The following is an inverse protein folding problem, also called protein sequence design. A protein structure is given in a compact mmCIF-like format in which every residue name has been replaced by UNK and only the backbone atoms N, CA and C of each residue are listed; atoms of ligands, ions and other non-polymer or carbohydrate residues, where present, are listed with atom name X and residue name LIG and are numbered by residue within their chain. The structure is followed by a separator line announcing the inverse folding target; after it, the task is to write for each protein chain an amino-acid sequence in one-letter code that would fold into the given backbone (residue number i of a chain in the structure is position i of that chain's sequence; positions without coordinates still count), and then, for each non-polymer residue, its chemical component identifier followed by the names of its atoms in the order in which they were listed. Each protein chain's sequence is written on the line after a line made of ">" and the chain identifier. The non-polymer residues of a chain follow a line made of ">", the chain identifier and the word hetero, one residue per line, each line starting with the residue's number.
data_IF_062233916483
#
_entry.id   IF_062233916483
#
_cell.length_a   1.000
_cell.length_b   1.000
_cell.length_c   1.000
_cell.angle_alpha   90.00
_cell.angle_beta   90.00
_cell.angle_gamma   90.00
#
_symmetry.space_group_name_H-M   'P 1'
#
loop_
_entity.id
_entity.type
_entity.pdbx_description
1 polymer ?
#
# COMPACT_ATOMS: atom_id res chain seq x y z
N UNK A 1 -4.58 26.12 6.04
CA UNK A 1 -3.62 24.64 5.47
C UNK A 1 -4.18 23.88 7.06
N UNK A 2 -5.60 23.43 6.96
CA UNK A 2 -6.66 22.64 7.32
C UNK A 2 -7.80 22.14 6.94
N UNK A 3 -7.84 20.95 6.80
CA UNK A 3 -8.94 20.50 6.22
C UNK A 3 -8.87 20.27 4.53
N UNK A 4 -7.62 19.96 4.32
CA UNK A 4 -7.19 19.39 3.20
C UNK A 4 -7.45 17.58 3.71
N UNK A 5 -7.88 17.09 2.70
CA UNK A 5 -8.61 16.00 3.13
C UNK A 5 -7.71 14.76 2.08
N UNK A 6 -6.09 15.11 2.69
CA UNK A 6 -5.35 14.51 2.54
C UNK A 6 -4.88 12.62 3.16
N UNK A 7 -4.31 12.10 2.62
CA UNK A 7 -4.25 10.54 2.81
C UNK A 7 -2.62 10.15 2.55
N UNK A 8 -1.37 10.53 3.26
CA UNK A 8 -0.49 9.62 3.45
C UNK A 8 0.07 8.64 3.61
N UNK A 9 0.05 7.28 2.75
CA UNK A 9 0.36 5.86 3.08
C UNK A 9 2.16 5.56 3.51
N UNK A 10 2.25 5.05 4.39
CA UNK A 10 3.95 4.52 4.55
C UNK A 10 4.05 3.35 4.89
N UNK A 11 4.40 2.30 4.54
CA UNK A 11 5.09 1.29 4.86
C UNK A 11 6.49 1.57 6.09
N UNK A 12 6.05 0.78 7.45
CA UNK A 12 7.33 1.18 8.28
C UNK A 12 7.06 0.07 9.07
N UNK A 13 7.41 -0.92 8.37
CA UNK A 13 7.99 -2.72 9.18
C UNK A 13 9.08 -2.19 9.59
N UNK A 14 10.44 -1.83 8.67
CA UNK A 14 11.65 -0.66 9.64
C UNK A 14 11.36 0.57 10.01
N UNK A 15 11.10 0.86 11.50
CA UNK A 15 11.02 2.05 12.03
C UNK A 15 11.87 3.10 11.13
N UNK A 16 13.22 2.55 11.57
CA UNK A 16 14.36 3.58 10.90
C UNK A 16 14.28 4.20 9.60
N UNK A 17 13.66 3.14 8.68
CA UNK A 17 13.64 3.09 7.05
C UNK A 17 12.40 3.56 6.12
N UNK A 18 11.51 4.45 6.93
CA UNK A 18 10.27 4.19 6.36
C UNK A 18 9.76 4.53 4.97
N UNK A 19 9.04 3.67 4.04
CA UNK A 19 9.06 3.86 2.68
C UNK A 19 7.65 4.58 2.53
N UNK A 20 7.52 5.33 1.49
CA UNK A 20 6.40 6.05 1.17
C UNK A 20 6.09 4.92 -0.03
N UNK A 21 4.36 4.94 0.14
CA UNK A 21 3.66 3.99 -0.62
C UNK A 21 2.95 4.77 -1.14
N UNK A 22 2.08 5.30 -0.96
CA UNK A 22 0.95 6.45 -1.64
C UNK A 22 0.59 7.66 -1.06
N UNK A 23 -0.03 8.41 -1.99
CA UNK A 23 -0.58 10.03 -1.34
C UNK A 23 -2.10 10.08 -2.26
N UNK A 24 -3.10 9.82 -1.18
CA UNK A 24 -4.74 9.75 -1.74
C UNK A 24 -5.16 11.34 -1.64
N UNK A 25 -5.52 12.18 -2.67
CA UNK A 25 -6.26 13.19 -2.25
C UNK A 25 -7.25 12.91 -3.59
N UNK A 26 -8.53 13.35 -3.08
CA UNK A 26 -9.92 13.55 -3.83
C UNK A 26 -10.52 14.73 -3.39
N UNK A 27 -10.89 15.34 -4.42
CA UNK A 27 -11.87 16.45 -3.87
C UNK A 27 -12.97 16.53 -3.28
N UNK A 28 -13.71 14.89 -3.34
CA UNK A 28 -14.90 14.23 -2.74
C UNK A 28 -14.74 14.61 -1.23
N UNK A 29 -14.00 14.18 -0.60
CA UNK A 29 -12.64 13.92 0.89
C UNK A 29 -12.77 15.06 1.56
N UNK A 30 -13.70 15.80 1.69
CA UNK A 30 -13.20 17.13 2.61
C UNK A 30 -13.09 16.66 4.04
N UNK A 31 -12.06 17.30 5.21
CA UNK A 31 -11.97 17.14 6.12
C UNK A 31 -11.72 15.63 6.73
N UNK A 32 -10.72 14.57 6.61
CA UNK A 32 -10.69 13.68 7.01
C UNK A 32 -10.34 13.49 8.48
N UNK A 33 -10.83 13.15 9.33
CA UNK A 33 -10.22 13.12 10.77
C UNK A 33 -10.29 11.44 11.49
N UNK A 34 -11.00 10.83 10.39
CA UNK A 34 -11.19 8.85 11.56
C UNK A 34 -10.22 8.48 10.29
N UNK A 35 -8.99 6.91 10.35
CA UNK A 35 -8.60 6.06 9.32
C UNK A 35 -8.56 4.53 10.23
N UNK A 36 -9.25 3.75 9.67
CA UNK A 36 -9.05 2.69 9.32
C UNK A 36 -7.97 1.75 8.80
N UNK A 37 -7.44 0.66 9.01
CA UNK A 37 -6.77 -0.32 8.06
C UNK A 37 -7.09 -1.08 8.28
N UNK A 38 -7.38 -1.78 7.13
CA UNK A 38 -7.96 -3.34 6.09
C UNK A 38 -6.82 -4.06 6.15
N UNK A 39 -6.17 -5.04 6.57
CA UNK A 39 -5.01 -5.74 6.09
C UNK A 39 -5.85 -6.76 4.38
N UNK A 40 -5.12 -7.15 3.84
CA UNK A 40 -5.39 -7.22 2.62
C UNK A 40 -6.23 -9.23 2.67
N UNK A 41 -5.37 -9.74 4.13
CA UNK A 41 -6.31 -11.10 4.38
C UNK A 41 -7.65 -11.01 4.66
N UNK A 42 -8.04 -9.53 5.37
CA UNK A 42 -9.31 -9.25 5.65
C UNK A 42 -9.73 -8.45 4.70
N UNK A 43 -9.39 -8.13 3.48
CA UNK A 43 -10.40 -7.16 2.34
C UNK A 43 -10.61 -8.02 1.31
N UNK A 44 -12.27 -8.02 0.83
CA UNK A 44 -12.64 -8.66 -0.02
C UNK A 44 -11.86 -8.54 -1.89
N UNK A 45 -11.41 -7.87 -1.80
CA UNK A 45 -10.32 -7.11 -3.12
C UNK A 45 -9.10 -8.00 -2.52
N UNK A 46 -8.42 -8.80 -1.75
CA UNK A 46 -7.03 -9.53 -1.77
C UNK A 46 -6.03 -8.21 -1.59
N UNK A 47 -6.36 -6.84 -1.39
CA UNK A 47 -5.40 -5.78 -1.39
C UNK A 47 -5.93 -5.01 0.06
N UNK A 48 -5.00 -4.47 0.71
CA UNK A 48 -5.13 -3.78 2.16
C UNK A 48 -6.11 -2.54 1.33
N UNK A 49 -6.85 -2.24 2.56
CA UNK A 49 -7.90 -1.33 2.07
C UNK A 49 -7.53 0.44 3.90
N UNK A 50 -7.58 1.31 2.81
CA UNK A 50 -8.02 2.01 3.94
C UNK A 50 -9.54 2.74 4.17
N UNK A 51 -10.13 3.06 4.99
CA UNK A 51 -11.82 3.40 5.38
C UNK A 51 -11.37 4.77 5.93
N UNK A 52 -11.78 5.76 4.78
CA UNK A 52 -11.35 7.15 5.87
C UNK A 52 -12.66 7.95 5.83
N UNK A 53 -13.10 8.20 7.03
CA UNK A 53 -13.96 9.02 7.54
C UNK A 53 -14.27 10.49 7.61
N UNK A 54 -15.05 11.41 6.71
CA UNK A 54 -14.81 12.67 6.56
C UNK A 54 -15.62 13.16 7.17
N UNK A 55 -15.36 14.40 7.90
CA UNK A 55 -16.54 15.20 8.95
C UNK A 55 -16.78 16.66 7.87
N UNK A 56 -16.49 16.88 7.14
CA UNK A 56 -16.88 18.09 6.23
C UNK A 56 -17.79 17.43 5.56
N UNK A 57 -17.06 16.65 4.82
CA UNK A 57 -17.64 16.19 3.24
C UNK A 57 -18.83 14.88 3.96
N UNK A 58 -19.03 14.40 4.73
CA UNK A 58 -19.78 13.78 5.69
C UNK A 58 -20.34 12.17 4.90
N UNK A 59 -18.83 12.03 4.52
CA UNK A 59 -19.06 10.73 3.39
C UNK A 59 -17.62 9.44 4.92
N UNK A 60 -17.94 8.36 3.87
CA UNK A 60 -17.04 7.80 4.59
C UNK A 60 -16.58 6.86 3.37
N UNK A 61 -15.18 6.61 3.04
CA UNK A 61 -14.70 6.18 1.67
C UNK A 61 -13.80 5.35 1.59
N UNK A 62 -13.40 4.59 0.99
CA UNK A 62 -12.62 2.94 1.01
C UNK A 62 -11.91 3.20 0.10
N UNK A 63 -10.42 3.21 0.13
CA UNK A 63 -9.41 3.35 -0.78
C UNK A 63 -8.69 2.04 -0.78
N UNK A 64 -8.39 1.33 -1.67
CA UNK A 64 -7.23 0.51 -1.96
C UNK A 64 -5.76 1.10 -1.79
N UNK A 65 -5.27 0.29 -1.07
CA UNK A 65 -3.69 0.64 -0.60
C UNK A 65 -2.98 0.42 -2.08
N UNK A 66 -1.54 0.35 -3.26
CA UNK A 66 -1.10 -0.14 -3.65
C UNK A 66 0.07 -0.02 -3.23
N UNK A 67 0.34 -1.61 -2.66
CA UNK A 67 1.66 -1.92 -1.59
C UNK A 67 2.65 -2.23 -3.05
N UNK A 68 4.17 -2.35 -3.16
CA UNK A 68 4.63 -2.50 -4.10
C UNK A 68 5.44 -3.52 -3.48
N UNK A 69 5.01 -4.40 -4.72
CA UNK A 69 5.41 -5.74 -4.90
C UNK A 69 6.62 -6.04 -5.74
N UNK A 70 7.65 -6.37 -5.04
CA UNK A 70 9.07 -6.91 -5.98
C UNK A 70 8.23 -8.23 -5.95
N UNK A 71 8.45 -8.63 -7.70
CA UNK A 71 7.97 -9.83 -8.14
C UNK A 71 9.68 -10.72 -8.22
N UNK A 72 10.22 -11.19 -7.85
CA UNK A 72 10.84 -12.00 -7.98
C UNK A 72 11.20 -12.88 -9.44
N UNK A 73 11.45 -12.54 -10.53
CA UNK A 73 11.56 -13.15 -11.83
C UNK A 73 12.46 -14.03 -11.81
N UNK A 74 13.39 -14.42 -10.64
CA UNK A 74 14.76 -15.14 -10.91
C UNK A 74 13.89 -16.71 -9.98
N UNK A 75 14.20 -17.77 -10.72
CA UNK A 75 13.91 -18.56 -10.50
C UNK A 75 14.99 -19.67 -10.20
N UNK A 76 16.19 -19.19 -10.56
CA UNK A 76 17.38 -19.65 -10.17
C UNK A 76 17.56 -20.26 -8.55
N UNK A 77 17.60 -21.43 -8.87
CA UNK A 77 17.85 -21.91 -7.20
C UNK A 77 16.41 -22.58 -6.45
N UNK A 78 15.50 -22.32 -7.06
CA UNK A 78 14.38 -23.17 -6.27
C UNK A 78 14.15 -24.59 -5.87
N UNK A 79 15.06 -25.20 -7.11
CA UNK A 79 15.54 -26.92 -6.44
C UNK A 79 16.63 -27.40 -6.81
N UNK A 80 17.12 -28.32 -6.13
CA UNK A 80 18.63 -28.72 -5.79
C UNK A 80 18.87 -28.89 -7.21
N UNK A 81 20.38 -28.54 -7.94
CA UNK A 81 20.75 -29.44 -9.35
C UNK A 81 19.48 -29.04 -10.11
N UNK A 82 19.05 -27.30 -10.33
CA UNK A 82 18.11 -27.11 -11.18
C UNK A 82 19.21 -26.65 -12.67
N UNK A 83 20.56 -26.76 -12.55
CA UNK A 83 21.40 -25.79 -12.80
C UNK A 83 21.33 -24.41 -13.85
N UNK A 84 20.55 -23.86 -13.49
CA UNK A 84 20.60 -22.22 -13.12
C UNK A 84 21.06 -21.51 -12.30
N UNK A 85 22.64 -21.56 -12.41
CA UNK A 85 22.83 -20.37 -11.49
C UNK A 85 23.63 -19.16 -12.14
N UNK A 86 22.59 -18.40 -12.33
CA UNK A 86 22.52 -16.90 -12.70
C UNK A 86 23.60 -16.92 -13.95
N UNK A 87 22.66 -16.76 -15.11
CA UNK A 87 22.83 -16.34 -16.24
C UNK A 87 23.50 -14.77 -16.29
N UNK A 88 24.30 -14.78 -16.00
CA UNK A 88 25.11 -13.45 -15.65
C UNK A 88 24.98 -12.92 -17.22
N UNK A 89 24.24 -11.85 -17.88
CA UNK A 89 24.79 -11.52 -19.21
C UNK A 89 25.42 -10.07 -18.95
N UNK A 90 26.78 -10.31 -19.74
CA UNK A 90 27.66 -9.01 -19.67
C UNK A 90 27.12 -7.32 -19.27
#
# INVERSE_FOLDING_TARGET
>A
MERIGDIAVYNISDPLKPIFVQYINTAEELGVEGLVFVTAEKSPTGKPLVIASAEVSKTVAVFEVNMPSITVTETSGLENNDAVICSGHP
#
